data_IF_749737336016
#
_entry.id   IF_749737336016
#
_cell.length_a   1.000
_cell.length_b   1.000
_cell.length_c   1.000
_cell.angle_alpha   90.00
_cell.angle_beta   90.00
_cell.angle_gamma   90.00
#
_symmetry.space_group_name_H-M   'P 1'
#
loop_
_entity.id
_entity.type
_entity.pdbx_description
1 polymer ?
#
# COMPACT_ATOMS: atom_id res chain seq x y z
N UNK A 1 6.45 -18.20 20.55
CA UNK A 1 5.65 -17.60 20.07
C UNK A 1 5.44 -17.26 18.55
N UNK A 2 4.13 -17.51 18.38
CA UNK A 2 4.15 -17.49 16.84
C UNK A 2 4.79 -16.17 16.32
N UNK A 3 5.15 -16.82 14.60
CA UNK A 3 6.34 -15.35 14.32
C UNK A 3 7.27 -14.74 15.10
N UNK A 4 7.72 -15.20 15.41
CA UNK A 4 9.04 -15.11 16.32
C UNK A 4 10.56 -13.99 15.52
N UNK A 5 10.06 -14.63 14.57
CA UNK A 5 11.33 -13.86 13.32
C UNK A 5 10.87 -12.83 13.12
N UNK A 6 9.93 -11.60 13.09
CA UNK A 6 8.91 -10.61 12.28
C UNK A 6 9.09 -9.80 13.70
N UNK A 7 8.92 -10.43 15.02
CA UNK A 7 8.92 -9.76 16.37
C UNK A 7 9.86 -8.13 16.61
N UNK A 8 9.32 -6.90 16.41
CA UNK A 8 10.59 -5.98 16.98
C UNK A 8 11.65 -5.97 15.67
N UNK A 9 10.90 -6.43 14.51
CA UNK A 9 11.98 -6.43 13.22
C UNK A 9 11.30 -5.14 11.84
N UNK A 10 12.28 -4.58 11.52
CA UNK A 10 12.33 -3.90 9.78
C UNK A 10 12.61 -4.56 8.86
N UNK A 11 11.66 -4.62 8.09
CA UNK A 11 11.79 -5.65 6.96
C UNK A 11 11.50 -4.57 5.43
N UNK A 12 12.79 -5.07 4.76
CA UNK A 12 12.89 -4.34 3.53
C UNK A 12 12.16 -5.59 2.66
N UNK A 13 10.80 -6.26 1.82
CA UNK A 13 10.75 -6.81 1.08
C UNK A 13 9.52 -6.79 0.51
N UNK A 14 9.31 -7.28 -0.33
CA UNK A 14 7.89 -7.30 -1.08
C UNK A 14 6.50 -7.83 -0.17
N UNK A 15 5.60 -7.22 -0.04
CA UNK A 15 4.39 -7.54 0.89
C UNK A 15 4.11 -8.72 0.20
N UNK A 16 3.83 -8.20 -1.25
CA UNK A 16 3.13 -10.13 -1.63
C UNK A 16 4.12 -11.01 -1.11
N UNK A 17 5.84 -11.25 -1.11
CA UNK A 17 5.88 -12.34 -0.89
C UNK A 17 6.38 -12.03 0.47
N UNK A 18 6.13 -11.34 1.45
CA UNK A 18 6.42 -11.26 3.11
C UNK A 18 5.43 -11.83 3.42
N UNK A 19 3.98 -11.18 3.49
CA UNK A 19 2.95 -11.76 4.14
C UNK A 19 2.53 -13.14 3.81
N UNK A 20 2.58 -13.97 2.71
CA UNK A 20 2.41 -15.56 3.25
C UNK A 20 2.88 -16.29 4.25
N UNK A 21 4.39 -15.59 4.59
CA UNK A 21 5.50 -16.03 5.10
C UNK A 21 5.31 -15.98 6.77
N UNK A 22 3.61 -15.01 7.12
CA UNK A 22 3.07 -14.48 8.68
C UNK A 22 1.97 -15.89 8.66
N UNK A 23 2.18 -16.37 9.41
CA UNK A 23 1.13 -17.23 10.32
C UNK A 23 -0.54 -16.60 10.09
N UNK A 24 -1.40 -17.70 10.46
CA UNK A 24 -2.72 -17.43 9.91
C UNK A 24 -2.80 -16.80 11.33
N UNK A 25 -4.39 -16.07 11.75
CA UNK A 25 -5.16 -15.60 12.85
C UNK A 25 -3.90 -15.37 13.94
N UNK A 26 -2.82 -14.32 13.73
CA UNK A 26 -1.69 -14.37 14.60
C UNK A 26 -1.34 -12.46 14.72
N UNK A 27 -2.19 -11.47 13.82
CA UNK A 27 -1.67 -10.29 13.79
C UNK A 27 -3.09 -9.60 14.65
N UNK A 28 -3.00 -8.72 15.51
CA UNK A 28 -3.95 -8.01 16.33
C UNK A 28 -4.47 -6.83 15.69
N UNK A 29 -3.48 -5.99 15.14
CA UNK A 29 -3.68 -4.64 14.05
C UNK A 29 -2.56 -4.55 12.67
N UNK A 30 -3.53 -4.49 11.83
CA UNK A 30 -2.27 -3.62 10.33
C UNK A 30 -2.77 -2.25 10.23
N UNK A 31 -1.75 -1.84 10.20
CA UNK A 31 -1.67 0.04 9.67
C UNK A 31 -1.12 -0.23 8.69
N UNK A 32 -1.63 0.93 7.38
CA UNK A 32 -1.04 1.00 6.09
C UNK A 32 -1.44 1.96 6.01
N UNK A 33 -0.24 2.47 4.83
CA UNK A 33 -0.55 3.64 4.12
C UNK A 33 -0.22 3.62 2.80
N UNK A 34 -1.25 3.00 1.61
CA UNK A 34 -0.59 1.93 -0.08
C UNK A 34 -0.84 3.39 -0.30
N UNK A 35 -0.42 3.24 -1.48
CA UNK A 35 -0.17 4.18 -3.19
C UNK A 35 -1.20 4.63 -3.25
N UNK A 36 -1.51 5.46 -2.82
CA UNK A 36 -2.98 6.85 -3.13
C UNK A 36 -3.54 7.15 -4.62
N UNK A 37 -2.84 6.60 -5.27
CA UNK A 37 -3.17 7.38 -7.01
C UNK A 37 -2.30 8.51 -7.19
N UNK A 38 -1.25 8.47 -6.25
CA UNK A 38 -0.38 9.49 -6.65
C UNK A 38 0.67 9.04 -8.25
N UNK A 39 -0.15 10.08 -9.12
CA UNK A 39 0.87 9.59 -10.46
C UNK A 39 2.65 10.18 -10.03
N UNK A 40 3.52 9.25 -11.00
CA UNK A 40 4.87 9.32 -10.72
C UNK A 40 5.35 9.66 -8.98
N UNK A 41 4.24 8.66 -8.30
CA UNK A 41 5.14 7.98 -6.79
C UNK A 41 5.24 6.77 -6.96
N UNK A 42 6.03 6.08 -8.36
CA UNK A 42 6.62 5.08 -8.54
C UNK A 42 8.16 4.91 -8.16
N UNK A 43 8.88 4.21 -8.63
CA UNK A 43 10.13 3.63 -8.42
C UNK A 43 11.07 4.64 -8.93
N UNK A 44 10.50 5.97 -9.44
CA UNK A 44 11.38 6.43 -10.17
C UNK A 44 10.93 8.03 -9.75
N UNK A 45 10.36 7.77 -8.29
CA UNK A 45 10.02 9.45 -7.73
C UNK A 45 11.42 10.10 -7.81
N UNK A 46 10.78 11.56 -8.00
CA UNK A 46 11.82 13.04 -7.74
C UNK A 46 10.80 13.76 -7.37
N UNK A 47 11.18 14.17 -6.28
CA UNK A 47 10.15 15.11 -5.84
C UNK A 47 10.47 16.73 -6.62
N UNK A 48 11.56 17.08 -7.39
CA UNK A 48 11.10 18.15 -8.04
C UNK A 48 10.29 17.85 -9.49
N UNK A 49 10.68 16.45 -9.82
CA UNK A 49 9.65 15.86 -11.29
C UNK A 49 7.89 16.73 -10.56
N UNK A 50 7.66 15.74 -9.83
CA UNK A 50 6.16 15.40 -9.22
C UNK A 50 5.77 17.09 -8.51
N UNK A 51 6.58 18.10 -7.87
CA UNK A 51 6.19 19.40 -7.34
C UNK A 51 6.20 20.14 -8.47
N UNK A 52 6.22 20.34 -10.02
CA UNK A 52 6.17 20.68 -10.51
C UNK A 52 5.03 20.91 -11.23
N UNK A 53 3.94 22.20 -11.52
CA UNK A 53 2.71 22.70 -11.83
C UNK A 53 2.42 22.24 -13.09
N UNK A 54 3.42 21.78 -13.93
CA UNK A 54 3.02 21.46 -15.47
C UNK A 54 2.48 20.01 -15.19
N UNK A 55 2.51 19.19 -13.74
CA UNK A 55 1.93 18.06 -13.83
C UNK A 55 0.72 18.22 -12.88
N UNK A 56 0.01 19.37 -12.90
CA UNK A 56 -1.52 19.29 -12.26
C UNK A 56 -2.30 19.27 -13.89
N UNK A 57 -2.72 17.97 -13.80
CA UNK A 57 -3.78 17.21 -14.80
C UNK A 57 -4.66 18.50 -14.55
N UNK A 58 -5.89 17.80 -15.55
CA UNK A 58 -7.55 18.35 -15.61
C UNK A 58 -8.04 19.12 -14.51
N UNK A 59 -7.82 18.29 -13.58
CA UNK A 59 -8.32 18.38 -12.15
C UNK A 59 -7.27 19.53 -11.12
N UNK A 60 -6.86 20.70 -12.21
CA UNK A 60 -6.45 21.94 -10.91
C UNK A 60 -6.80 21.64 -9.33
N UNK A 61 -7.88 21.36 -8.81
CA UNK A 61 -7.97 21.14 -7.63
C UNK A 61 -7.19 20.02 -7.16
N UNK A 62 -6.90 19.28 -7.85
CA UNK A 62 -5.76 18.36 -7.26
C UNK A 62 -4.33 18.54 -6.97
N UNK A 63 -3.42 18.38 -6.09
CA UNK A 63 -1.92 18.87 -6.33
C UNK A 63 -1.44 18.08 -7.62
N UNK A 64 -0.05 18.98 -7.66
CA UNK A 64 0.59 18.36 -8.60
C UNK A 64 1.29 16.96 -8.59
N UNK A 65 1.32 15.88 -9.62
CA UNK A 65 1.40 14.55 -9.29
C UNK A 65 0.36 14.00 -9.03
N UNK A 66 -1.19 14.53 -9.13
CA UNK A 66 -2.15 13.65 -9.31
C UNK A 66 -2.82 13.14 -9.94
N UNK A 67 -3.25 12.12 -10.76
CA UNK A 67 -3.94 11.94 -11.72
C UNK A 67 -4.81 11.27 -11.67
N UNK A 68 -6.02 10.99 -12.26
CA UNK A 68 -7.05 10.11 -12.32
C UNK A 68 -7.16 9.42 -13.31
N UNK A 69 -6.56 8.43 -13.45
CA UNK A 69 -6.33 7.14 -14.24
C UNK A 69 -7.16 6.13 -14.62
N UNK A 70 -8.12 5.66 -14.85
CA UNK A 70 -8.97 4.71 -14.77
C UNK A 70 -8.58 3.67 -14.65
N UNK A 71 -7.44 3.14 -15.31
CA UNK A 71 -6.47 1.94 -15.49
C UNK A 71 -5.72 1.68 -14.55
N UNK A 72 -5.07 3.02 -14.09
CA UNK A 72 -4.46 2.79 -12.72
C UNK A 72 -4.96 2.58 -11.70
N UNK A 73 -6.59 2.98 -11.39
CA UNK A 73 -7.67 2.74 -10.63
C UNK A 73 -7.56 0.77 -10.90
N UNK A 74 -8.04 0.83 -11.54
CA UNK A 74 -7.85 -1.04 -11.82
C UNK A 74 -6.71 -1.88 -11.50
N UNK A 75 -5.47 -1.37 -12.01
CA UNK A 75 -4.55 -2.13 -11.70
C UNK A 75 -4.40 -2.11 -9.77
N UNK A 76 -4.22 -0.48 -9.38
CA UNK A 76 -4.26 -1.03 -7.98
C UNK A 76 -5.33 -1.77 -7.16
N UNK A 77 -6.92 -1.79 -7.79
CA UNK A 77 -7.63 -2.45 -7.05
C UNK A 77 -7.15 -3.94 -7.02
N UNK A 78 -7.21 -4.63 -8.02
CA UNK A 78 -6.42 -6.20 -8.49
C UNK A 78 -4.96 -6.14 -7.88
N UNK A 79 -4.19 -5.43 -7.87
CA UNK A 79 -2.99 -5.54 -6.50
C UNK A 79 -3.15 -5.53 -4.81
N UNK A 80 -4.05 -4.77 -5.18
CA UNK A 80 -4.47 -4.71 -3.27
C UNK A 80 -5.24 -6.06 -3.22
N UNK A 81 -6.41 -6.22 -4.04
CA UNK A 81 -7.01 -7.04 -3.61
C UNK A 81 -6.55 -8.59 -3.16
N UNK A 82 -5.33 -8.99 -3.83
CA UNK A 82 -4.60 -9.84 -2.93
C UNK A 82 -3.98 -9.81 -1.83
N UNK A 83 -3.16 -8.70 -1.44
CA UNK A 83 -2.47 -8.20 -0.05
C UNK A 83 -4.04 -8.10 0.83
N UNK A 84 -5.06 -7.34 0.26
CA UNK A 84 -6.09 -7.69 1.26
C UNK A 84 -6.62 -8.87 1.97
N UNK A 85 -6.56 -10.11 1.05
CA UNK A 85 -7.42 -10.84 1.25
C UNK A 85 -5.76 -11.41 2.02
N UNK A 86 -4.26 -11.44 2.42
CA UNK A 86 -3.53 -11.92 3.17
C UNK A 86 -3.18 -11.40 4.13
N UNK A 87 -3.91 -10.18 3.97
CA UNK A 87 -3.84 -8.92 5.44
C UNK A 87 -5.05 -9.99 6.58
N UNK A 88 -6.34 -10.15 5.62
CA UNK A 88 -7.32 -10.77 6.08
C UNK A 88 -7.21 -12.11 6.85
N UNK A 89 -6.25 -13.02 6.51
CA UNK A 89 -5.95 -14.01 6.82
C UNK A 89 -4.93 -14.52 7.75
N UNK A 90 -4.15 -13.32 8.08
CA UNK A 90 -2.86 -12.89 9.16
C UNK A 90 -3.73 -11.76 10.25
N UNK A 91 -4.89 -11.68 10.08
CA UNK A 91 -5.58 -10.78 11.00
C UNK A 91 -6.55 -11.98 11.77
N UNK A 92 -6.50 -12.08 13.45
CA UNK A 92 -7.04 -12.07 14.40
C UNK A 92 -8.41 -12.11 14.14
N UNK A 93 -9.30 -13.44 14.59
CA UNK A 93 -11.06 -12.89 14.63
C UNK A 93 -10.99 -11.25 15.55
N UNK A 94 -11.56 -10.86 14.46
CA UNK A 94 -12.00 -9.48 15.59
C UNK A 94 -10.22 -8.08 16.32
N UNK A 95 -9.51 -8.49 15.40
CA UNK A 95 -8.39 -7.83 14.75
C UNK A 95 -8.86 -6.23 14.08
N UNK A 96 -8.15 -5.51 14.07
CA UNK A 96 -8.65 -4.16 13.13
C UNK A 96 -7.33 -4.33 12.08
N UNK A 97 -7.71 -3.44 11.07
CA UNK A 97 -7.26 -3.64 9.88
C UNK A 97 -7.49 -1.59 9.26
N UNK A 98 -6.43 -0.54 10.01
CA UNK A 98 -6.61 0.75 9.24
C UNK A 98 -5.75 0.85 7.75
N UNK A 99 -6.47 1.47 7.57
CA UNK A 99 -6.23 2.21 5.87
C UNK A 99 -6.25 3.50 6.00
N UNK A 100 -4.73 4.06 5.49
CA UNK A 100 -4.83 5.51 5.54
C UNK A 100 -4.49 6.10 3.74
#
# INVERSE_FOLDING_TARGET
MKNNKFTNKIICADTLELLPQIEDNSIDVVLTDPPCFLDKLDNNWDYEEVSKKNNQYTIKSLPAGMKFDREQGKRFYAWYLDISKEIFRILKPGGFFFFF
#
